data_IF_604621362846
#
_entry.id   IF_604621362846
#
_cell.length_a   1.000
_cell.length_b   1.000
_cell.length_c   1.000
_cell.angle_alpha   90.00
_cell.angle_beta   90.00
_cell.angle_gamma   90.00
#
_symmetry.space_group_name_H-M   'P 1'
#
loop_
_entity.id
_entity.type
_entity.pdbx_description
1 polymer ?
#
# COMPACT_ATOMS: atom_id res chain seq x y z
N UNK A 1 -16.79 9.84 -10.60
CA UNK A 1 -16.86 9.04 -9.48
C UNK A 1 -15.97 8.08 -9.11
N UNK A 2 -14.91 8.07 -10.02
CA UNK A 2 -13.99 7.07 -9.07
C UNK A 2 -12.83 7.61 -8.77
N UNK A 3 -13.07 8.72 -8.72
CA UNK A 3 -11.91 9.58 -8.34
C UNK A 3 -12.15 9.79 -6.84
N UNK A 4 -13.12 9.83 -6.64
CA UNK A 4 -13.77 9.90 -4.79
C UNK A 4 -13.22 8.40 -4.10
N UNK A 5 -13.88 7.42 -4.98
CA UNK A 5 -13.59 6.07 -4.27
C UNK A 5 -11.91 6.38 -4.36
N UNK A 6 -11.11 6.43 -5.28
CA UNK A 6 -9.78 6.41 -5.51
C UNK A 6 -8.66 7.41 -4.41
N UNK A 7 -9.79 8.57 -4.30
CA UNK A 7 -9.33 9.62 -2.88
C UNK A 7 -9.64 8.50 -1.66
N UNK A 8 -10.93 7.79 -1.66
CA UNK A 8 -11.33 7.34 0.31
C UNK A 8 -10.14 5.86 0.48
N UNK A 9 -9.74 5.35 -0.94
CA UNK A 9 -9.26 3.94 -0.39
C UNK A 9 -7.93 4.88 -0.30
N UNK A 10 -7.12 5.76 -0.43
CA UNK A 10 -6.17 6.53 -0.19
C UNK A 10 -6.18 6.96 1.37
N UNK A 11 -6.92 7.65 1.49
CA UNK A 11 -7.29 7.95 2.86
C UNK A 11 -7.27 6.70 3.87
N UNK A 12 -7.77 5.69 3.61
CA UNK A 12 -8.10 4.51 4.45
C UNK A 12 -6.27 3.82 4.23
N UNK A 13 -5.56 3.87 3.01
CA UNK A 13 -4.15 3.44 3.10
C UNK A 13 -3.32 3.83 4.56
N UNK A 14 -3.57 5.83 4.32
CA UNK A 14 -3.16 6.22 5.14
C UNK A 14 -3.02 5.96 6.36
N UNK A 15 -4.15 5.63 7.04
CA UNK A 15 -4.98 5.30 8.18
C UNK A 15 -4.33 3.89 8.69
N UNK A 16 -4.04 3.31 7.86
CA UNK A 16 -3.39 1.58 7.89
C UNK A 16 -1.68 1.74 8.25
N UNK A 17 -1.07 3.05 7.71
CA UNK A 17 0.42 3.26 7.34
C UNK A 17 0.13 3.38 8.93
N UNK A 18 -0.47 4.68 9.65
CA UNK A 18 0.04 4.88 10.71
C UNK A 18 -0.18 4.06 12.24
N UNK A 19 -1.62 2.84 11.59
CA UNK A 19 -1.71 1.64 12.45
C UNK A 19 0.01 1.10 12.08
N UNK A 20 0.12 0.49 10.97
CA UNK A 20 1.47 0.01 10.86
C UNK A 20 2.44 0.50 11.40
N UNK A 21 2.94 1.75 11.81
CA UNK A 21 3.87 2.64 12.12
C UNK A 21 3.62 2.49 13.82
N UNK A 22 2.46 2.25 14.31
CA UNK A 22 2.72 2.22 15.54
C UNK A 22 2.91 0.56 16.09
N UNK A 23 2.60 -0.19 15.13
CA UNK A 23 2.63 -1.29 15.30
C UNK A 23 3.77 -1.84 15.41
N UNK A 24 4.84 -1.30 14.21
CA UNK A 24 6.48 -2.00 13.93
C UNK A 24 7.06 -0.97 15.06
N UNK A 25 6.68 -0.06 15.79
CA UNK A 25 7.67 0.42 17.04
C UNK A 25 7.54 -0.62 18.31
N UNK A 26 6.35 -1.83 18.07
CA UNK A 26 6.38 -2.38 19.02
C UNK A 26 7.16 -3.92 18.74
N UNK A 27 6.81 -3.94 17.32
CA UNK A 27 8.03 -5.51 16.67
C UNK A 27 9.47 -5.41 16.97
N UNK A 28 9.94 -4.47 17.40
CA UNK A 28 11.04 -4.09 17.50
C UNK A 28 11.50 -4.03 19.43
N UNK A 29 10.51 -4.82 20.39
CA UNK A 29 10.93 -5.54 20.94
C UNK A 29 10.92 -7.24 21.30
N UNK A 30 10.87 -7.77 19.76
CA UNK A 30 11.36 -9.33 19.39
C UNK A 30 9.46 -10.17 19.71
N UNK A 31 8.70 -9.65 19.54
CA UNK A 31 7.66 -10.81 19.81
C UNK A 31 7.23 -11.19 18.31
N UNK A 32 7.35 -12.68 18.22
CA UNK A 32 7.36 -13.01 17.05
C UNK A 32 5.59 -12.80 16.07
N UNK A 33 4.59 -12.90 17.25
CA UNK A 33 3.14 -12.56 16.45
C UNK A 33 3.51 -11.31 16.25
N UNK A 34 3.86 -10.10 16.57
CA UNK A 34 3.74 -8.66 15.75
C UNK A 34 4.35 -8.85 14.84
N UNK A 35 5.64 -9.67 14.74
CA UNK A 35 5.93 -9.38 13.06
C UNK A 35 5.23 -9.95 12.10
N UNK A 36 4.15 -11.39 12.44
CA UNK A 36 3.02 -11.97 11.76
C UNK A 36 2.35 -10.58 11.07
N UNK A 37 1.62 -10.19 12.68
CA UNK A 37 0.01 -9.21 12.38
C UNK A 37 0.92 -8.21 11.16
N UNK A 38 2.08 -7.65 11.26
CA UNK A 38 2.80 -6.76 10.52
C UNK A 38 2.80 -6.87 8.92
N UNK A 39 3.35 -8.23 9.11
CA UNK A 39 3.41 -8.70 7.59
C UNK A 39 2.03 -8.44 6.80
N UNK A 40 0.73 -9.00 7.91
CA UNK A 40 0.12 -9.22 7.18
C UNK A 40 -0.84 -8.33 6.85
N UNK A 41 -0.28 -6.93 7.64
CA UNK A 41 -0.73 -5.46 7.66
C UNK A 41 -0.35 -5.06 6.33
N UNK A 42 1.11 -5.20 6.06
CA UNK A 42 1.70 -4.83 5.01
C UNK A 42 0.69 -5.19 3.64
N UNK A 43 0.72 -6.57 3.57
CA UNK A 43 -0.12 -7.43 2.68
C UNK A 43 -1.73 -6.42 2.06
N UNK A 44 -2.56 -6.43 2.92
CA UNK A 44 -3.51 -5.91 3.16
C UNK A 44 -3.22 -4.18 2.76
N UNK A 45 -2.66 -3.46 2.97
CA UNK A 45 -1.96 -1.96 2.15
C UNK A 45 -1.98 -2.37 0.83
N UNK A 46 -1.19 -3.03 0.58
CA UNK A 46 -0.69 -3.15 -0.56
C UNK A 46 -1.88 -3.81 -1.43
N UNK A 47 -2.20 -4.96 -1.06
CA UNK A 47 -3.88 -4.84 -2.05
C UNK A 47 -4.74 -4.17 -2.01
N UNK A 48 -4.95 -3.19 -1.29
CA UNK A 48 -5.84 -2.29 -1.05
C UNK A 48 -4.99 -0.68 -2.23
N UNK A 49 -3.71 -0.90 -1.91
CA UNK A 49 -2.99 0.00 -2.96
C UNK A 49 -3.04 0.00 -4.58
N UNK A 50 -3.04 -1.60 -4.51
CA UNK A 50 -3.83 -1.77 -5.88
C UNK A 50 -4.95 -1.61 -6.31
N UNK A 51 -6.06 -1.66 -5.61
CA UNK A 51 -7.51 -1.39 -5.99
C UNK A 51 -7.52 0.06 -6.12
N UNK A 52 -7.19 1.35 -5.23
CA UNK A 52 -7.21 2.23 -5.26
C UNK A 52 -6.35 3.17 -6.65
N UNK A 53 -5.56 2.26 -6.76
CA UNK A 53 -4.52 2.31 -7.98
C UNK A 53 -5.22 1.99 -9.24
N UNK A 54 -5.67 1.25 -9.39
CA UNK A 54 -7.02 0.96 -10.66
C UNK A 54 -8.22 1.81 -10.76
N UNK A 55 -8.88 2.72 -9.58
CA UNK A 55 -9.57 3.05 -9.95
C UNK A 55 -9.16 4.61 -9.62
N UNK A 56 -8.09 5.27 -9.70
CA UNK A 56 -7.34 6.47 -10.56
C UNK A 56 -7.23 6.22 -11.70
N UNK A 57 -6.89 4.84 -12.27
CA UNK A 57 -6.66 5.01 -14.05
C UNK A 57 -8.12 4.82 -14.53
N UNK A 58 -8.84 3.92 -14.06
CA UNK A 58 -10.25 4.15 -14.52
C UNK A 58 -11.18 5.89 -14.58
N UNK A 59 -10.58 6.86 -13.35
CA UNK A 59 -11.19 7.99 -13.52
C UNK A 59 -9.62 8.68 -13.70
N UNK A 60 -9.05 8.42 -14.93
CA UNK A 60 -8.52 9.22 -15.57
C UNK A 60 -9.12 10.37 -16.74
N UNK A 61 -9.99 9.41 -17.18
CA UNK A 61 -11.20 10.15 -18.03
C UNK A 61 -12.22 11.34 -17.52
N UNK A 62 -12.05 11.23 -16.22
CA UNK A 62 -12.52 12.89 -15.53
C UNK A 62 -11.92 13.98 -15.30
N UNK A 63 -12.60 15.53 -15.02
CA UNK A 63 -11.80 16.19 -14.75
C UNK A 63 -10.62 15.90 -13.49
N UNK A 64 -9.73 16.74 -13.48
CA UNK A 64 -8.50 16.91 -12.80
C UNK A 64 -9.73 17.83 -11.47
N UNK A 65 -9.98 16.99 -10.41
CA UNK A 65 -10.15 17.16 -9.60
C UNK A 65 -8.91 17.49 -8.05
N UNK A 66 -9.00 17.51 -7.09
CA UNK A 66 -7.96 17.34 -5.87
C UNK A 66 -7.85 16.04 -5.62
N UNK A 67 -8.88 15.85 -5.44
CA UNK A 67 -9.31 13.96 -5.06
C UNK A 67 -8.86 13.05 -6.06
N UNK A 68 -8.95 13.81 -7.12
CA UNK A 68 -7.81 12.58 -8.21
C UNK A 68 -6.40 12.63 -7.83
N UNK A 69 -5.98 13.66 -8.14
CA UNK A 69 -4.40 14.05 -7.66
C UNK A 69 -4.16 13.33 -6.84
N UNK A 70 -4.82 13.81 -5.26
CA UNK A 70 -4.58 12.94 -4.15
C UNK A 70 -4.52 11.70 -3.94
N UNK A 71 -5.52 11.32 -4.07
CA UNK A 71 -5.80 9.86 -4.47
C UNK A 71 -4.58 8.88 -5.32
N UNK A 72 -4.61 9.86 -7.09
CA UNK A 72 -3.36 9.05 -7.35
C UNK A 72 -1.95 9.22 -6.87
N UNK A 73 -2.04 9.79 -6.30
CA UNK A 73 -0.35 10.12 -5.43
C UNK A 73 -0.21 8.75 -4.33
N UNK A 74 -1.53 9.38 -3.50
CA UNK A 74 -1.48 8.31 -2.35
C UNK A 74 -1.27 6.62 -2.85
N UNK A 75 -2.13 6.22 -3.17
CA UNK A 75 -2.55 4.65 -3.88
C UNK A 75 -1.62 4.31 -5.15
N UNK A 76 -0.95 5.11 -5.56
CA UNK A 76 0.26 5.03 -6.98
C UNK A 76 1.61 4.90 -6.37
N UNK A 77 2.09 5.53 -4.85
CA UNK A 77 3.01 5.51 -4.26
C UNK A 77 3.18 4.59 -3.45
N UNK A 78 2.07 4.07 -2.41
CA UNK A 78 2.61 2.68 -2.10
C UNK A 78 2.22 1.43 -2.65
N UNK A 79 1.80 2.12 -4.22
CA UNK A 79 1.62 0.03 -4.85
C UNK A 79 3.01 0.37 -5.36
N UNK A 80 3.70 1.48 -5.77
CA UNK A 80 5.05 1.10 -6.25
C UNK A 80 5.68 0.73 -5.04
N UNK A 81 5.64 1.03 -3.91
CA UNK A 81 6.66 0.32 -2.58
C UNK A 81 6.27 -0.87 -2.43
N UNK A 82 4.98 -1.18 -2.44
CA UNK A 82 4.74 -2.92 -2.47
C UNK A 82 5.27 -3.82 -3.13
N UNK A 83 5.15 -3.10 -4.66
CA UNK A 83 5.64 -3.77 -5.97
C UNK A 83 7.30 -3.53 -5.60
N UNK A 84 7.78 -3.20 -4.71
CA UNK A 84 9.55 -3.10 -4.80
C UNK A 84 9.69 -4.14 -3.97
N UNK A 85 8.94 -4.30 -2.46
CA UNK A 85 9.37 -5.07 -1.50
C UNK A 85 8.58 -6.34 -2.20
N UNK A 86 7.68 -6.64 -3.01
CA UNK A 86 7.64 -8.21 -3.64
C UNK A 86 9.10 -8.65 -4.87
N UNK A 87 9.34 -7.57 -5.00
CA UNK A 87 10.65 -7.95 -6.43
C UNK A 87 11.51 -8.19 -5.69
N UNK A 88 12.15 -7.66 -4.32
CA UNK A 88 13.28 -7.35 -3.87
C UNK A 88 12.87 -9.03 -3.00
N UNK A 89 12.09 -9.22 -2.77
CA UNK A 89 11.67 -10.54 -1.87
C UNK A 89 11.64 -11.64 -3.00
N UNK A 90 11.16 -11.99 -4.21
CA UNK A 90 11.69 -12.57 -4.97
C UNK A 90 12.99 -13.04 -5.44
N UNK A 91 13.14 -11.48 -6.07
CA UNK A 91 14.85 -11.79 -6.27
C UNK A 91 15.61 -12.37 -5.42
N UNK A 92 15.80 -12.44 -4.02
CA UNK A 92 16.35 -12.92 -2.84
C UNK A 92 16.14 -14.57 -3.29
N UNK A 93 14.67 -14.73 -3.34
CA UNK A 93 14.48 -16.30 -3.10
C UNK A 93 15.18 -17.00 -4.12
N UNK A 94 15.29 -16.05 -5.51
CA UNK A 94 15.64 -16.69 -6.29
C UNK A 94 17.14 -16.95 -6.64
N UNK A 95 18.16 -16.10 -5.82
CA UNK A 95 19.13 -16.13 -5.81
C UNK A 95 19.53 -17.47 -4.98
N UNK A 96 18.73 -17.51 -4.13
CA UNK A 96 19.30 -19.13 -3.08
C UNK A 96 18.82 -20.36 -3.75
N UNK A 97 18.38 -20.46 -4.52
CA UNK A 97 18.00 -21.68 -5.77
C UNK A 97 19.03 -21.33 -6.90
N UNK A 98 20.16 -20.42 -7.27
CA UNK A 98 20.62 -19.94 -8.50
C UNK A 98 22.41 -20.35 -7.57
#
# INVERSE_FOLDING_TARGET
>A
MNSKKSYYSGIIILLLIIIYLMLAYKVNNRNDIFLVIVGLLVFVIGFLSMYGTIQSFKGLKEPNTVYKVVGMIINGSVFLLFSYIILANVGDVIKLFS
#
